data_IF_500145457137
#
_entry.id   IF_500145457137
#
_cell.length_a   1.000
_cell.length_b   1.000
_cell.length_c   1.000
_cell.angle_alpha   90.00
_cell.angle_beta   90.00
_cell.angle_gamma   90.00
#
_symmetry.space_group_name_H-M   'P 1'
#
loop_
_entity.id
_entity.type
_entity.pdbx_description
1 polymer ?
#
# COMPACT_ATOMS: atom_id res chain seq x y z
N UNK A 1 6.53 1.63 6.33
CA UNK A 1 6.56 0.88 4.81
C UNK A 1 7.97 0.57 4.44
N UNK A 2 8.85 1.65 4.79
CA UNK A 2 10.00 1.31 4.12
C UNK A 2 11.01 0.36 4.27
N UNK A 3 10.56 -0.36 5.21
CA UNK A 3 10.84 -2.22 4.93
C UNK A 3 10.44 -3.10 4.74
N UNK A 4 8.69 -2.73 3.85
CA UNK A 4 8.06 -3.57 3.35
C UNK A 4 9.07 -4.14 1.71
N UNK A 5 8.99 -5.73 1.62
CA UNK A 5 9.40 -5.62 0.33
C UNK A 5 8.70 -5.24 -0.57
N UNK A 6 8.57 -4.33 -2.30
CA UNK A 6 7.80 -3.77 -3.38
C UNK A 6 6.86 -5.08 -3.19
N UNK A 7 7.16 -6.36 -3.36
CA UNK A 7 5.76 -7.44 -3.35
C UNK A 7 4.85 -7.29 -2.16
N UNK A 8 5.00 -7.02 -0.82
CA UNK A 8 4.41 -7.04 0.12
C UNK A 8 3.72 -5.63 0.66
N UNK A 9 4.30 -4.62 -0.47
CA UNK A 9 3.37 -3.21 -0.65
C UNK A 9 2.25 -3.44 -1.46
N UNK A 10 2.68 -3.85 -2.58
CA UNK A 10 1.30 -4.31 -3.39
C UNK A 10 0.50 -5.06 -3.10
N UNK A 11 0.82 -6.04 -1.98
CA UNK A 11 0.25 -7.46 -1.25
C UNK A 11 -0.76 -6.61 -0.88
N UNK A 12 -0.50 -5.71 0.36
CA UNK A 12 -1.31 -4.86 0.97
C UNK A 12 -2.17 -3.91 0.83
N UNK A 13 -1.60 -3.25 -0.36
CA UNK A 13 -2.92 -2.74 -1.08
C UNK A 13 -3.47 -3.16 -1.92
N UNK A 14 -3.36 -4.66 -2.24
CA UNK A 14 -4.85 -4.98 -3.12
C UNK A 14 -5.54 -5.69 -1.81
N UNK A 15 -5.13 -6.00 -0.79
CA UNK A 15 -5.75 -6.31 0.27
C UNK A 15 -6.87 -5.61 1.03
N UNK A 16 -6.72 -4.09 0.74
CA UNK A 16 -7.53 -2.96 0.91
C UNK A 16 -8.68 -3.23 0.14
N UNK A 17 -8.67 -3.76 -0.85
CA UNK A 17 -9.89 -4.03 -1.79
C UNK A 17 -11.02 -5.19 -0.94
N UNK A 18 -10.25 -5.71 -0.23
CA UNK A 18 -11.13 -7.15 0.37
C UNK A 18 -11.37 -7.05 1.64
N UNK A 19 -10.93 -5.95 2.70
CA UNK A 19 -10.80 -5.57 3.87
C UNK A 19 -11.27 -4.16 3.91
N UNK A 20 -12.07 -3.60 4.75
CA UNK A 20 -12.54 -2.44 4.76
C UNK A 20 -11.84 -1.89 5.92
N UNK A 21 -10.85 -0.99 5.32
CA UNK A 21 -9.39 -0.02 6.01
C UNK A 21 -10.00 1.36 6.07
N UNK A 22 -9.11 2.17 6.60
CA UNK A 22 -9.28 3.50 6.77
C UNK A 22 -8.96 3.89 5.36
N UNK A 23 -9.71 5.34 4.84
CA UNK A 23 -9.21 5.92 3.66
C UNK A 23 -7.64 6.39 3.46
N UNK A 24 -7.63 7.08 4.32
CA UNK A 24 -5.95 7.37 4.81
C UNK A 24 -4.88 6.56 5.06
N UNK A 25 -5.09 5.33 5.24
CA UNK A 25 -4.24 4.25 5.26
C UNK A 25 -4.00 3.60 3.49
N UNK A 26 -5.32 3.87 2.75
CA UNK A 26 -5.18 3.41 1.29
C UNK A 26 -4.41 4.91 0.82
N UNK A 27 -4.40 5.99 0.91
CA UNK A 27 -3.84 7.54 0.64
C UNK A 27 -1.95 6.55 1.04
N UNK A 28 -2.09 6.59 1.80
CA UNK A 28 -0.60 6.08 2.55
C UNK A 28 0.53 5.12 1.97
N UNK A 29 -0.29 4.02 1.11
CA UNK A 29 0.02 2.96 0.23
C UNK A 29 0.33 3.42 -0.95
N UNK A 30 -0.60 4.47 -1.54
CA UNK A 30 -0.26 5.14 -2.74
C UNK A 30 0.78 6.00 -3.27
N UNK A 31 0.78 6.53 -2.13
CA UNK A 31 1.62 7.48 -2.21
C UNK A 31 3.18 6.96 -1.91
N UNK A 32 3.29 5.57 -1.05
CA UNK A 32 4.70 4.83 -1.15
C UNK A 32 4.98 4.19 -2.15
N UNK A 33 3.58 3.65 -3.02
CA UNK A 33 3.89 2.75 -4.10
C UNK A 33 4.52 3.73 -5.19
N UNK A 34 3.91 4.88 -4.95
CA UNK A 34 4.59 6.41 -6.14
C UNK A 34 5.79 6.96 -5.78
N UNK A 35 5.78 6.58 -4.76
CA UNK A 35 7.50 7.28 -4.00
C UNK A 35 8.44 6.20 -4.68
N UNK A 36 8.37 4.78 -4.61
CA UNK A 36 9.00 3.56 -5.25
C UNK A 36 9.24 3.41 -7.15
N UNK A 37 8.08 4.41 -7.41
CA UNK A 37 8.44 3.90 -8.51
C UNK A 37 8.06 2.79 -9.05
N UNK A 38 7.22 1.99 -8.30
CA UNK A 38 6.20 0.53 -9.02
C UNK A 38 4.85 0.77 -9.16
#
# INVERSE_FOLDING_TARGET
MLNLSNAALLEAYERTEKIRVEPAFIELLKEEIKRRGI
#
